data_IF_194651604224
#
_entry.id   IF_194651604224
#
_cell.length_a   1.000
_cell.length_b   1.000
_cell.length_c   1.000
_cell.angle_alpha   90.00
_cell.angle_beta   90.00
_cell.angle_gamma   90.00
#
_symmetry.space_group_name_H-M   'P 1'
#
loop_
_entity.id
_entity.type
_entity.pdbx_description
1 polymer ?
#
# COMPACT_ATOMS: atom_id res chain seq x y z
N UNK A 1 58.39 41.99 -28.11
CA UNK A 1 57.61 41.89 -28.94
C UNK A 1 56.68 40.92 -28.78
N UNK A 2 57.43 39.39 -28.89
CA UNK A 2 56.59 38.26 -28.93
C UNK A 2 55.86 37.96 -27.54
N UNK A 3 56.38 38.39 -26.30
CA UNK A 3 55.53 37.94 -25.22
C UNK A 3 54.23 38.91 -24.52
N UNK A 4 53.97 40.04 -25.49
CA UNK A 4 52.91 41.52 -25.41
C UNK A 4 51.44 40.70 -26.03
N UNK A 5 51.82 40.25 -27.70
CA UNK A 5 51.05 39.64 -28.44
C UNK A 5 50.21 37.77 -28.01
N UNK A 6 51.40 37.51 -27.21
CA UNK A 6 50.38 36.35 -25.95
C UNK A 6 50.36 36.68 -25.00
N UNK A 7 49.81 37.71 -24.35
CA UNK A 7 49.64 38.32 -23.37
C UNK A 7 47.86 38.95 -24.19
N UNK A 8 47.91 39.73 -25.05
CA UNK A 8 46.61 39.67 -25.72
C UNK A 8 45.88 39.07 -26.24
N UNK A 9 46.20 37.65 -26.82
CA UNK A 9 45.69 36.78 -26.82
C UNK A 9 44.98 35.73 -25.74
N UNK A 10 45.91 36.23 -24.80
CA UNK A 10 44.84 35.85 -23.69
C UNK A 10 43.83 36.26 -22.74
N UNK A 11 44.07 37.44 -22.87
CA UNK A 11 42.77 38.51 -22.35
C UNK A 11 41.55 38.66 -23.50
N UNK A 12 41.87 38.20 -24.48
CA UNK A 12 40.72 37.97 -25.56
C UNK A 12 40.36 36.91 -25.21
N UNK A 13 40.61 36.11 -25.07
CA UNK A 13 40.53 34.23 -25.15
C UNK A 13 39.29 34.68 -23.52
N UNK A 14 39.48 35.35 -22.42
CA UNK A 14 39.33 35.22 -21.45
C UNK A 14 37.72 36.30 -21.79
N UNK A 15 38.06 37.04 -22.47
CA UNK A 15 36.33 38.17 -22.53
C UNK A 15 35.39 37.50 -23.44
N UNK A 16 36.08 36.65 -24.66
CA UNK A 16 35.07 36.13 -25.67
C UNK A 16 34.16 34.94 -24.43
N UNK A 17 35.05 33.86 -23.40
CA UNK A 17 34.22 33.34 -22.94
C UNK A 17 32.83 33.65 -22.16
N UNK A 18 32.71 35.30 -21.78
CA UNK A 18 31.88 35.61 -20.95
C UNK A 18 30.33 35.97 -21.53
N UNK A 19 30.35 36.00 -23.35
CA UNK A 19 29.28 36.43 -24.38
C UNK A 19 28.56 35.33 -24.95
N UNK A 20 29.00 33.83 -24.54
CA UNK A 20 27.23 32.67 -24.34
C UNK A 20 26.32 32.91 -23.78
N UNK A 21 25.28 32.98 -24.90
CA UNK A 21 24.50 33.05 -24.13
C UNK A 21 23.82 31.86 -23.61
N UNK A 22 23.81 31.72 -22.50
CA UNK A 22 23.21 30.26 -21.65
C UNK A 22 21.88 29.86 -21.92
N UNK A 23 21.39 29.17 -22.90
CA UNK A 23 20.02 28.75 -23.51
C UNK A 23 20.01 28.18 -22.26
N UNK A 24 19.47 28.65 -20.91
CA UNK A 24 18.87 27.62 -19.70
C UNK A 24 17.53 27.07 -20.29
N UNK A 25 17.78 25.77 -20.32
CA UNK A 25 16.26 25.04 -20.82
C UNK A 25 15.32 25.28 -19.90
N UNK A 26 14.46 25.76 -19.85
CA UNK A 26 13.12 26.18 -19.33
C UNK A 26 12.71 24.70 -19.43
N UNK A 27 12.87 23.80 -18.07
CA UNK A 27 12.00 22.50 -18.03
C UNK A 27 10.81 22.88 -17.37
N UNK A 28 9.74 23.07 -18.55
CA UNK A 28 8.37 22.91 -18.63
C UNK A 28 8.17 21.80 -17.91
N UNK A 29 8.03 21.34 -16.37
CA UNK A 29 7.79 20.79 -15.42
C UNK A 29 6.30 20.79 -15.93
N UNK A 30 6.25 19.76 -17.14
CA UNK A 30 4.37 18.87 -16.85
C UNK A 30 4.12 19.16 -15.82
N UNK A 31 3.65 19.53 -15.25
CA UNK A 31 2.49 19.71 -14.05
C UNK A 31 1.51 18.60 -14.41
N UNK A 32 1.75 17.32 -14.41
CA UNK A 32 1.33 16.20 -14.85
C UNK A 32 -0.07 16.58 -13.18
N UNK A 33 -1.07 17.05 -14.03
CA UNK A 33 -2.52 16.93 -13.29
C UNK A 33 -2.74 16.59 -12.02
N UNK A 34 -2.32 17.22 -11.22
CA UNK A 34 -2.47 16.24 -9.69
C UNK A 34 -3.98 15.75 -9.52
N UNK A 35 -4.01 14.59 -9.64
CA UNK A 35 -5.29 13.95 -9.61
C UNK A 35 -6.05 14.05 -8.54
N UNK A 36 -6.49 15.11 -8.12
CA UNK A 36 -7.23 15.69 -6.65
C UNK A 36 -7.37 14.75 -6.27
N UNK A 37 -6.64 14.15 -5.21
CA UNK A 37 -6.81 13.43 -4.09
C UNK A 37 -7.50 13.92 -3.49
N UNK A 38 -9.39 12.98 -3.19
CA UNK A 38 -10.70 13.41 -2.29
C UNK A 38 -9.66 13.66 -0.78
N UNK A 39 -10.60 14.39 0.23
CA UNK A 39 -9.80 14.32 1.28
C UNK A 39 -9.28 12.71 2.28
N UNK A 40 -7.80 12.34 2.60
CA UNK A 40 -7.21 11.37 2.72
C UNK A 40 -7.64 11.67 4.55
N UNK A 41 -8.45 10.42 4.47
CA UNK A 41 -9.33 10.19 5.67
C UNK A 41 -8.16 9.13 6.52
N UNK A 42 -7.72 8.95 7.60
CA UNK A 42 -6.66 8.52 8.90
C UNK A 42 -7.66 7.70 9.27
N UNK A 43 -7.44 6.35 9.77
CA UNK A 43 -7.78 5.49 10.12
C UNK A 43 -7.01 4.73 10.81
N UNK A 44 -7.35 4.74 12.44
CA UNK A 44 -6.69 3.95 13.69
C UNK A 44 -7.10 2.59 13.94
N UNK A 45 -6.63 1.83 12.73
CA UNK A 45 -7.47 0.14 12.56
C UNK A 45 -6.53 -0.98 13.70
N UNK A 46 -5.53 -0.40 14.50
CA UNK A 46 -4.92 -1.29 15.26
C UNK A 46 -4.62 -0.97 16.65
N UNK A 47 -5.03 0.60 17.03
CA UNK A 47 -4.55 1.26 17.98
C UNK A 47 -5.97 0.53 19.27
N UNK A 48 -7.39 0.31 18.99
CA UNK A 48 -8.01 -0.13 19.37
C UNK A 48 -8.27 -1.68 19.82
N UNK A 49 -8.27 -2.22 20.63
CA UNK A 49 -9.08 -3.49 20.95
C UNK A 49 -10.40 -3.70 20.17
N UNK A 50 -10.98 -3.06 20.01
CA UNK A 50 -12.94 -3.37 19.59
C UNK A 50 -12.69 -3.89 17.70
N UNK A 51 -13.59 -4.81 17.71
CA UNK A 51 -13.20 -5.46 16.00
C UNK A 51 -14.13 -4.24 15.20
N UNK A 52 -13.37 -4.16 13.79
CA UNK A 52 -14.04 -3.20 13.39
C UNK A 52 -15.08 -4.24 12.49
N UNK A 53 -16.20 -3.41 11.94
CA UNK A 53 -16.76 -4.40 11.07
C UNK A 53 -16.71 -3.82 10.00
N UNK A 54 -16.45 -4.85 8.83
CA UNK A 54 -16.34 -5.39 7.38
C UNK A 54 -17.25 -5.87 6.89
N UNK A 55 -17.02 -5.29 5.63
CA UNK A 55 -17.69 -6.20 4.15
C UNK A 55 -17.01 -6.39 3.29
N UNK A 56 -16.77 -7.21 2.55
CA UNK A 56 -16.11 -7.60 1.50
C UNK A 56 -16.84 -8.80 0.41
N UNK A 57 -16.99 -7.38 -0.66
CA UNK A 57 -18.11 -7.95 -1.94
C UNK A 57 -16.85 -8.30 -3.22
N UNK A 58 -16.85 -9.60 -3.74
CA UNK A 58 -16.47 -10.14 -4.93
C UNK A 58 -16.95 -11.32 -5.43
N UNK A 59 -16.64 -11.80 -6.49
CA UNK A 59 -16.89 -13.03 -6.92
C UNK A 59 -16.49 -13.86 -5.75
N UNK A 60 -17.22 -14.71 -4.80
CA UNK A 60 -16.45 -15.52 -3.89
C UNK A 60 -17.16 -17.33 -4.87
N UNK A 61 -18.00 -17.22 -5.45
CA UNK A 61 -18.25 -18.50 -6.27
C UNK A 61 -17.19 -18.47 -7.06
N UNK A 62 -15.84 -18.30 -7.68
CA UNK A 62 -14.90 -18.01 -8.34
C UNK A 62 -13.63 -18.54 -7.66
N UNK A 63 -13.92 -17.69 -6.52
CA UNK A 63 -12.86 -17.55 -5.21
C UNK A 63 -12.33 -18.74 -5.07
N UNK A 64 -13.64 -19.54 -4.79
CA UNK A 64 -13.72 -20.92 -3.82
C UNK A 64 -13.39 -22.01 -4.91
N UNK A 65 -13.34 -21.73 -6.17
CA UNK A 65 -12.80 -22.79 -6.94
C UNK A 65 -11.30 -23.21 -7.06
N UNK A 66 -10.12 -21.88 -6.60
CA UNK A 66 -9.07 -22.42 -6.33
C UNK A 66 -8.40 -22.92 -7.38
N UNK A 67 -8.68 -22.15 -8.84
CA UNK A 67 -8.30 -22.49 -10.47
C UNK A 67 -6.93 -22.52 -10.60
N UNK A 68 -6.46 -20.91 -10.02
CA UNK A 68 -5.01 -21.11 -10.00
C UNK A 68 -4.19 -20.22 -8.65
N UNK A 69 -3.65 -20.12 -8.20
CA UNK A 69 -2.70 -19.23 -6.83
C UNK A 69 -2.55 -18.21 -7.46
N UNK A 70 -2.18 -17.33 -8.57
CA UNK A 70 -1.78 -15.65 -9.56
C UNK A 70 -3.26 -15.37 -9.62
N UNK A 71 -4.30 -16.16 -9.56
CA UNK A 71 -5.80 -15.49 -10.06
C UNK A 71 -6.00 -14.53 -8.90
N UNK A 72 -6.51 -13.29 -9.71
CA UNK A 72 -7.29 -11.95 -9.22
C UNK A 72 -8.21 -11.68 -9.34
N UNK A 73 -9.23 -11.15 -8.35
CA UNK A 73 -10.65 -11.02 -7.70
C UNK A 73 -10.61 -9.62 -7.73
N UNK A 74 -11.86 -8.77 -8.14
CA UNK A 74 -12.05 -7.95 -7.98
C UNK A 74 -12.97 -7.38 -6.99
N UNK A 75 -12.85 -6.40 -6.41
CA UNK A 75 -13.93 -6.00 -5.36
C UNK A 75 -14.02 -4.89 -4.38
N UNK A 76 -15.00 -4.94 -3.43
CA UNK A 76 -15.16 -3.70 -2.58
C UNK A 76 -15.14 -4.09 -1.49
N UNK A 77 -14.06 -3.72 -0.38
CA UNK A 77 -13.97 -3.60 1.00
C UNK A 77 -14.86 -2.23 1.46
N UNK A 78 -15.71 -2.45 2.50
CA UNK A 78 -16.18 -1.65 3.44
C UNK A 78 -16.27 -1.48 4.89
N UNK A 79 -15.68 -0.31 5.38
CA UNK A 79 -15.05 -0.83 6.61
C UNK A 79 -16.13 0.20 7.44
N UNK A 80 -16.62 -0.14 8.44
CA UNK A 80 -17.50 0.61 9.35
C UNK A 80 -16.56 0.92 10.28
N UNK A 81 -16.93 2.65 10.32
CA UNK A 81 -15.94 3.87 11.07
C UNK A 81 -16.66 4.00 12.44
N UNK A 82 -18.04 3.86 12.03
CA UNK A 82 -18.93 4.68 13.51
C UNK A 82 -20.63 3.84 13.01
N UNK A 83 -21.67 3.76 13.72
CA UNK A 83 -22.73 3.50 13.28
C UNK A 83 -23.20 3.82 12.13
N UNK A 84 -23.01 4.73 11.46
CA UNK A 84 -23.23 6.05 10.42
C UNK A 84 -22.38 6.36 9.75
N UNK A 85 -21.05 5.96 10.07
CA UNK A 85 -20.09 6.53 8.92
C UNK A 85 -19.58 5.23 8.28
N UNK A 86 -19.11 5.18 7.37
CA UNK A 86 -18.38 4.09 6.11
C UNK A 86 -17.63 4.08 5.54
N UNK A 87 -16.83 3.60 4.69
CA UNK A 87 -15.52 3.85 4.04
C UNK A 87 -15.64 2.92 3.15
N UNK A 88 -15.82 3.02 1.80
CA UNK A 88 -15.72 2.13 0.65
C UNK A 88 -14.11 2.48 -0.06
N UNK A 89 -13.35 1.13 -0.25
CA UNK A 89 -12.30 1.00 -0.98
C UNK A 89 -12.57 -0.24 -2.06
N UNK A 90 -11.98 0.25 -3.19
CA UNK A 90 -11.78 -1.09 -4.50
C UNK A 90 -10.55 -1.64 -4.04
N UNK A 91 -10.53 -2.77 -3.90
CA UNK A 91 -9.50 -3.62 -4.17
C UNK A 91 -9.56 -4.87 -4.79
N UNK A 92 -8.07 -5.38 -4.75
CA UNK A 92 -8.16 -6.76 -5.77
C UNK A 92 -7.51 -7.45 -4.82
N UNK A 93 -8.18 -8.80 -4.87
CA UNK A 93 -7.74 -10.12 -3.94
C UNK A 93 -7.10 -10.85 -4.66
N UNK A 94 -6.05 -11.71 -3.61
CA UNK A 94 -5.50 -12.96 -4.16
C UNK A 94 -5.18 -13.95 -3.21
N UNK A 95 -4.93 -15.37 -3.91
CA UNK A 95 -5.04 -15.89 -2.70
C UNK A 95 -3.23 -16.06 -2.04
N UNK A 96 -2.89 -16.46 -0.75
CA UNK A 96 -2.03 -16.23 -0.22
C UNK A 96 -1.44 -17.74 0.15
N UNK A 97 -0.45 -17.44 1.08
CA UNK A 97 0.50 -18.59 1.73
C UNK A 97 0.15 -19.89 0.80
N UNK A 98 0.86 -20.30 1.71
CA UNK A 98 1.75 -22.51 1.28
C UNK A 98 0.74 -22.95 1.22
N UNK A 99 1.35 -23.71 2.49
CA UNK A 99 0.27 -24.76 3.45
C UNK A 99 -1.00 -24.60 3.47
N UNK A 100 -1.80 -23.57 3.69
CA UNK A 100 -2.87 -22.97 3.73
C UNK A 100 -3.91 -22.74 2.96
N UNK A 101 -3.31 -22.68 1.35
CA UNK A 101 -3.70 -22.45 0.35
C UNK A 101 -3.94 -23.94 -0.39
N UNK A 102 -2.52 -25.16 -0.17
CA UNK A 102 -3.05 -26.02 -0.45
C UNK A 102 -4.22 -27.33 0.46
N UNK A 103 -3.98 -26.94 1.45
CA UNK A 103 -4.77 -27.81 3.07
C UNK A 103 -6.26 -27.18 3.28
N UNK A 104 -6.85 -26.09 3.03
CA UNK A 104 -8.06 -25.46 3.58
C UNK A 104 -9.19 -25.43 2.54
N UNK A 105 -10.14 -25.46 2.96
CA UNK A 105 -11.35 -25.64 1.88
C UNK A 105 -11.51 -24.24 1.72
N UNK A 106 -11.42 -23.01 2.69
CA UNK A 106 -11.19 -21.77 2.67
C UNK A 106 -10.02 -21.19 2.46
N UNK A 107 -9.90 -20.80 1.56
CA UNK A 107 -8.67 -20.34 1.10
C UNK A 107 -7.96 -18.70 1.48
N UNK A 108 -6.95 -18.95 2.52
CA UNK A 108 -6.74 -17.96 2.93
C UNK A 108 -6.25 -16.30 1.98
N UNK A 109 -6.74 -15.40 2.06
CA UNK A 109 -7.02 -14.25 1.08
C UNK A 109 -6.36 -12.93 1.65
N UNK A 110 -5.42 -12.43 0.79
CA UNK A 110 -4.63 -11.29 0.53
C UNK A 110 -5.27 -9.88 0.04
N UNK A 111 -5.71 -9.40 0.53
CA UNK A 111 -6.37 -7.92 0.04
C UNK A 111 -5.40 -6.43 -0.13
N UNK A 112 -5.64 -6.19 -1.34
CA UNK A 112 -4.48 -5.27 -2.07
C UNK A 112 -5.61 -4.33 -2.14
N UNK A 113 -4.96 -2.62 -1.53
CA UNK A 113 -6.43 -2.31 -1.76
C UNK A 113 -5.65 -0.77 -3.17
N UNK A 114 -6.20 -0.60 -4.14
CA UNK A 114 -6.43 0.10 -5.34
C UNK A 114 -5.41 1.56 -4.65
N UNK A 115 -6.23 2.38 -3.35
CA UNK A 115 -5.63 3.40 -3.06
C UNK A 115 -5.38 3.50 -1.79
N UNK A 116 -4.02 3.37 -1.07
CA UNK A 116 -3.73 3.39 0.39
C UNK A 116 -4.46 3.77 1.46
N UNK A 117 -4.87 2.84 1.89
CA UNK A 117 -5.43 3.58 3.46
C UNK A 117 -4.31 4.19 4.20
N UNK A 118 -4.45 5.63 5.01
CA UNK A 118 -3.84 6.13 5.65
C UNK A 118 -3.79 6.01 7.31
N UNK A 119 -2.98 5.56 7.99
CA UNK A 119 -2.88 5.51 9.09
C UNK A 119 -2.48 6.85 10.11
N UNK A 120 -2.42 7.14 11.36
CA UNK A 120 -2.13 7.96 12.24
C UNK A 120 -1.07 9.13 11.86
N UNK A 121 -0.35 8.79 11.31
CA UNK A 121 0.92 9.55 10.17
C UNK A 121 0.93 9.66 9.14
N UNK A 122 0.81 10.58 8.19
CA UNK A 122 0.75 10.61 6.42
C UNK A 122 1.96 9.63 6.22
N UNK A 123 2.76 9.09 6.78
CA UNK A 123 4.33 8.31 6.26
C UNK A 123 3.93 6.79 6.65
N UNK A 124 2.68 6.37 7.53
CA UNK A 124 2.06 5.11 7.83
C UNK A 124 0.82 4.31 6.59
N UNK A 125 1.04 3.61 6.22
CA UNK A 125 0.37 3.03 5.37
C UNK A 125 -0.20 2.18 4.81
N UNK A 126 -1.25 1.51 4.50
CA UNK A 126 -1.61 -0.08 4.15
C UNK A 126 -1.84 0.22 3.01
N UNK A 127 -1.40 -0.39 1.95
CA UNK A 127 -1.42 -1.05 0.87
C UNK A 127 -2.34 -2.43 0.66
N UNK A 128 -1.81 -3.28 1.60
CA UNK A 128 -2.19 -4.76 1.43
C UNK A 128 -2.47 -5.32 3.27
N UNK A 129 -3.21 -5.94 3.07
CA UNK A 129 -4.17 -6.66 4.55
C UNK A 129 -4.07 -7.99 4.02
N UNK A 130 -3.59 -8.85 4.90
CA UNK A 130 -3.74 -10.22 5.14
C UNK A 130 -5.02 -10.68 6.26
N UNK A 131 -6.08 -11.89 5.65
CA UNK A 131 -6.96 -12.02 6.37
C UNK A 131 -7.13 -13.49 6.49
N UNK A 132 -6.76 -13.88 7.82
CA UNK A 132 -6.90 -14.91 8.10
C UNK A 132 -8.42 -15.43 8.33
N UNK A 133 -8.63 -16.66 8.36
CA UNK A 133 -10.40 -16.81 8.23
C UNK A 133 -10.24 -18.55 8.44
N UNK A 134 -11.21 -19.30 9.08
CA UNK A 134 -11.11 -20.41 9.35
C UNK A 134 -11.13 -21.53 8.39
N UNK A 135 -9.97 -22.57 7.98
CA UNK A 135 -9.38 -23.09 7.15
C UNK A 135 -10.39 -24.09 6.55
N UNK A 136 -11.71 -24.78 7.61
CA UNK A 136 -12.43 -25.57 6.99
C UNK A 136 -13.59 -25.55 7.78
N UNK A 137 -14.55 -26.16 7.73
CA UNK A 137 -16.15 -26.38 8.17
C UNK A 137 -15.73 -26.33 10.12
N UNK A 138 -16.16 -26.37 10.92
CA UNK A 138 -16.35 -26.76 11.89
C UNK A 138 -16.04 -26.36 13.30
N UNK A 139 -16.52 -26.53 14.22
CA UNK A 139 -15.86 -25.56 15.44
C UNK A 139 -14.32 -25.79 16.06
N UNK A 140 -14.53 -26.49 15.74
CA UNK A 140 -12.59 -27.02 16.06
C UNK A 140 -11.93 -25.83 14.98
N UNK A 141 -12.22 -25.57 14.08
CA UNK A 141 -11.34 -24.89 12.89
C UNK A 141 -12.00 -23.44 13.15
N UNK A 142 -13.35 -22.68 13.40
CA UNK A 142 -13.21 -21.53 14.46
C UNK A 142 -12.69 -21.90 15.86
N UNK A 143 -12.27 -22.69 16.81
CA UNK A 143 -11.57 -22.53 17.79
C UNK A 143 -10.16 -22.09 17.45
N UNK A 144 -9.59 -22.45 16.54
CA UNK A 144 -8.05 -22.19 15.98
C UNK A 144 -8.03 -20.92 15.36
N UNK A 145 -9.08 -20.26 14.86
CA UNK A 145 -8.50 -19.25 14.87
C UNK A 145 -8.41 -17.89 15.85
N UNK A 146 -9.66 -18.33 16.88
CA UNK A 146 -9.63 -17.74 18.40
C UNK A 146 -8.07 -18.05 18.93
N UNK A 147 -7.47 -19.42 19.19
CA UNK A 147 -5.93 -19.51 19.84
C UNK A 147 -5.58 -18.63 18.74
N UNK A 148 -5.04 -18.62 17.19
CA UNK A 148 -4.30 -17.54 16.80
C UNK A 148 -4.31 -16.22 16.72
N UNK A 149 -5.80 -16.15 17.62
CA UNK A 149 -5.54 -14.25 17.77
C UNK A 149 -5.12 -14.34 19.11
N UNK A 150 -5.33 -14.95 20.16
CA UNK A 150 -5.05 -15.04 21.63
C UNK A 150 -3.39 -15.01 21.78
N UNK A 151 -2.62 -16.01 20.73
CA UNK A 151 -1.39 -16.04 20.39
C UNK A 151 -0.37 -14.82 19.95
N UNK A 152 -1.11 -14.33 19.23
CA UNK A 152 -1.20 -12.93 18.88
C UNK A 152 -0.74 -11.52 19.74
N UNK A 153 -2.38 -11.56 20.81
CA UNK A 153 -1.95 -10.89 22.04
C UNK A 153 -1.27 -11.21 22.94
N UNK A 154 -0.50 -12.11 23.30
CA UNK A 154 0.16 -12.99 23.76
C UNK A 154 1.55 -12.24 23.36
N UNK A 155 1.47 -12.07 22.28
CA UNK A 155 3.02 -11.96 21.30
C UNK A 155 2.99 -10.30 22.11
N UNK A 156 2.27 -9.47 21.62
CA UNK A 156 1.35 -7.88 22.26
C UNK A 156 2.53 -7.39 23.73
N UNK A 157 2.41 -8.37 24.51
CA UNK A 157 3.04 -8.61 26.08
C UNK A 157 4.25 -8.61 25.87
N UNK A 158 5.06 -9.52 25.12
CA UNK A 158 6.76 -9.49 24.63
C UNK A 158 7.26 -8.52 23.98
N UNK A 159 6.47 -8.11 22.73
CA UNK A 159 6.89 -6.78 21.99
C UNK A 159 6.24 -5.71 21.90
N UNK A 160 6.92 -4.84 21.54
CA UNK A 160 6.01 -3.63 21.01
C UNK A 160 5.91 -3.58 19.84
N UNK A 161 6.57 -4.38 18.80
CA UNK A 161 6.69 -4.72 17.39
C UNK A 161 5.34 -5.50 16.98
N UNK A 162 4.81 -6.12 17.66
CA UNK A 162 3.49 -6.74 17.61
C UNK A 162 2.45 -5.85 17.84
N UNK A 163 1.30 -6.08 16.35
CA UNK A 163 0.16 -5.30 16.57
C UNK A 163 -0.76 -5.87 16.49
#
# INVERSE_FOLDING_TARGET
MRNLKRLLLAVAVIAGLQFLPVNAQIDTSRVKGDKTEGPKRVLHLFEDEEPIEMSLQFDLRNFMKKKAKTETFEGILTLALSPTDTMDRKVTLKYRGESRYVNCGYPPVEINFKKAIYLDSDTAKVKKMKLVHQCQRGSLYEEYILREYLVYRLFNVFTDTSF
#
